data_IF_242167594787
#
_entry.id   IF_242167594787
#
_cell.length_a   1.000
_cell.length_b   1.000
_cell.length_c   1.000
_cell.angle_alpha   90.00
_cell.angle_beta   90.00
_cell.angle_gamma   90.00
#
_symmetry.space_group_name_H-M   'P 1'
#
loop_
_entity.id
_entity.type
_entity.pdbx_description
1 polymer ?
#
# COMPACT_ATOMS: atom_id res chain seq x y z
N UNK A 1 9.85 -18.01 -3.40
CA UNK A 1 10.40 -17.90 -4.19
C UNK A 1 11.46 -19.15 -4.24
N UNK A 2 11.69 -19.52 -5.38
CA UNK A 2 13.43 -20.95 -5.74
C UNK A 2 14.29 -20.33 -5.72
N UNK A 3 15.34 -20.74 -5.68
CA UNK A 3 16.38 -20.46 -6.60
C UNK A 3 16.64 -21.96 -8.06
N UNK A 4 16.40 -21.54 -9.26
CA UNK A 4 16.58 -22.45 -10.47
C UNK A 4 17.74 -22.65 -10.93
N UNK A 5 18.71 -21.54 -10.48
CA UNK A 5 20.26 -21.90 -11.25
C UNK A 5 21.12 -22.78 -10.51
N UNK A 6 22.16 -22.79 -10.83
CA UNK A 6 22.99 -23.89 -10.51
C UNK A 6 23.71 -22.91 -9.58
N UNK A 7 23.77 -22.07 -8.95
CA UNK A 7 24.71 -22.26 -7.90
C UNK A 7 23.78 -20.86 -6.43
N UNK A 8 24.66 -20.99 -5.41
CA UNK A 8 23.94 -20.16 -4.61
C UNK A 8 23.64 -19.48 -4.82
N UNK A 9 22.78 -18.22 -4.64
CA UNK A 9 22.58 -16.69 -5.32
C UNK A 9 21.91 -16.03 -3.69
N UNK A 10 22.39 -14.56 -3.57
CA UNK A 10 21.94 -13.87 -2.34
C UNK A 10 20.72 -13.04 -3.46
N UNK A 11 20.02 -12.33 -2.76
CA UNK A 11 19.16 -11.84 -2.97
C UNK A 11 18.92 -10.67 -2.20
N UNK A 12 18.30 -9.31 -2.17
CA UNK A 12 17.72 -8.29 -1.79
C UNK A 12 16.29 -7.37 -2.01
N UNK A 13 15.38 -7.43 -1.32
CA UNK A 13 14.37 -6.32 -1.60
C UNK A 13 14.65 -4.92 -1.45
N UNK A 14 14.49 -4.36 -2.11
CA UNK A 14 14.32 -2.56 -2.59
C UNK A 14 13.30 -2.55 -1.29
N UNK A 15 13.13 -1.72 -0.55
CA UNK A 15 11.71 -1.54 0.14
C UNK A 15 10.73 -0.89 -0.73
N UNK A 16 9.67 -0.52 -1.07
CA UNK A 16 8.94 0.06 -1.64
C UNK A 16 8.73 1.22 -0.33
N UNK A 17 8.21 2.69 -1.18
CA UNK A 17 8.18 3.68 -0.02
C UNK A 17 6.90 3.97 0.82
N UNK A 18 6.88 3.95 1.88
CA UNK A 18 6.36 3.59 2.95
C UNK A 18 4.29 4.15 2.20
N UNK A 19 4.65 5.41 1.60
CA UNK A 19 3.51 6.00 0.81
C UNK A 19 2.26 5.26 -0.07
N UNK A 20 3.65 3.74 -0.64
CA UNK A 20 2.32 2.86 -1.23
C UNK A 20 1.59 1.99 -0.52
N UNK A 21 1.73 2.02 1.00
CA UNK A 21 1.34 1.13 1.64
C UNK A 21 1.54 -0.55 1.35
N UNK A 22 2.65 -0.62 0.82
CA UNK A 22 2.77 -2.05 0.84
C UNK A 22 4.18 -2.21 1.95
N UNK A 23 4.95 -3.16 2.44
CA UNK A 23 5.84 -4.07 3.05
C UNK A 23 6.68 -5.23 2.49
N UNK A 24 7.52 -5.03 2.21
CA UNK A 24 8.16 -6.51 2.05
C UNK A 24 8.88 -7.29 3.50
N UNK A 25 8.38 -8.68 3.96
CA UNK A 25 9.00 -9.23 4.64
C UNK A 25 9.80 -10.17 4.43
N UNK A 26 11.64 -10.46 4.34
CA UNK A 26 11.61 -11.76 3.96
C UNK A 26 13.33 -11.76 4.65
N UNK A 27 13.75 -12.96 4.88
CA UNK A 27 14.94 -13.09 5.31
C UNK A 27 16.14 -12.85 4.22
N UNK A 28 17.29 -11.96 4.52
CA UNK A 28 18.13 -11.62 3.28
C UNK A 28 19.30 -12.90 3.68
N UNK A 29 19.80 -13.09 2.80
CA UNK A 29 20.85 -14.04 2.65
C UNK A 29 20.83 -15.00 1.44
N UNK A 30 22.19 -15.76 1.67
CA UNK A 30 21.92 -16.71 0.43
C UNK A 30 20.94 -17.61 0.28
N UNK A 31 20.35 -18.30 -1.06
CA UNK A 31 19.71 -19.08 -1.11
C UNK A 31 20.71 -20.43 -1.95
N UNK A 32 20.29 -21.63 -2.16
CA UNK A 32 21.38 -22.53 -2.21
C UNK A 32 20.58 -22.88 -3.72
N UNK A 33 21.19 -23.65 -4.72
CA UNK A 33 20.56 -24.60 -5.40
C UNK A 33 19.24 -25.36 -5.40
N UNK A 34 18.22 -25.05 -6.59
CA UNK A 34 17.04 -25.68 -5.96
C UNK A 34 16.21 -25.48 -4.38
N UNK A 35 16.79 -24.82 -3.42
CA UNK A 35 15.99 -24.44 -2.31
C UNK A 35 15.05 -22.87 -3.21
N UNK A 36 14.16 -23.01 -1.52
CA UNK A 36 12.99 -22.27 -1.52
C UNK A 36 13.17 -21.00 -0.06
N UNK A 37 12.56 -19.88 -0.70
CA UNK A 37 12.98 -18.89 0.72
C UNK A 37 11.64 -18.50 0.29
N UNK A 38 10.73 -18.19 1.62
CA UNK A 38 9.39 -17.00 1.52
C UNK A 38 9.67 -15.78 1.14
N UNK A 39 8.87 -14.89 0.90
CA UNK A 39 8.69 -13.45 0.62
C UNK A 39 7.20 -13.21 0.72
N UNK A 40 7.35 -12.27 1.86
CA UNK A 40 5.71 -11.81 2.29
C UNK A 40 5.94 -10.74 2.57
N UNK A 41 4.16 -10.30 1.10
CA UNK A 41 3.92 -9.06 0.60
C UNK A 41 2.73 -8.48 1.44
N UNK A 42 2.67 -7.49 2.86
CA UNK A 42 1.19 -6.84 3.20
C UNK A 42 1.32 -5.53 2.24
N UNK A 43 -0.31 -5.40 2.57
CA UNK A 43 -0.75 -4.23 2.23
C UNK A 43 -1.37 -3.17 2.84
N UNK A 44 -1.39 -2.40 3.53
CA UNK A 44 -1.73 -1.52 4.14
C UNK A 44 -2.13 -0.48 4.00
N UNK A 45 -3.94 -1.01 3.30
CA UNK A 45 -4.91 -0.17 2.87
C UNK A 45 -5.65 0.94 4.20
N UNK A 46 -4.97 1.62 4.59
CA UNK A 46 -5.44 2.68 5.07
C UNK A 46 -5.99 4.08 4.33
N UNK A 47 -6.92 4.74 4.03
CA UNK A 47 -7.51 5.53 3.00
C UNK A 47 -6.10 6.84 2.92
N UNK A 48 -5.40 6.42 2.31
CA UNK A 48 -4.02 7.46 2.26
C UNK A 48 -4.85 8.89 1.17
N UNK A 49 -5.59 9.50 2.37
CA UNK A 49 -5.41 11.12 2.12
C UNK A 49 -7.16 10.98 1.78
N UNK A 50 -7.91 9.82 1.63
CA UNK A 50 -9.55 10.07 1.93
C UNK A 50 -10.21 11.33 2.65
N UNK A 51 -9.85 12.22 2.25
CA UNK A 51 -11.17 13.06 3.10
C UNK A 51 -12.34 11.92 3.21
N UNK A 52 -13.42 12.15 4.16
CA UNK A 52 -14.48 11.24 4.59
C UNK A 52 -15.40 11.41 3.11
N UNK A 53 -15.42 12.41 2.49
CA UNK A 53 -15.76 12.72 1.04
C UNK A 53 -15.09 12.35 -0.43
N UNK A 54 -13.83 11.61 -0.30
CA UNK A 54 -13.66 11.38 -1.48
C UNK A 54 -14.34 9.63 -1.57
N UNK A 55 -15.04 10.00 -2.63
CA UNK A 55 -15.98 9.23 -3.29
C UNK A 55 -15.31 7.42 -4.00
N UNK A 56 -14.27 7.75 -3.67
CA UNK A 56 -13.54 6.62 -5.27
C UNK A 56 -12.61 5.18 -4.32
N UNK A 57 -12.62 4.66 -5.77
CA UNK A 57 -11.73 3.23 -5.62
C UNK A 57 -10.74 3.75 -5.53
N UNK A 58 -9.58 3.17 -4.97
CA UNK A 58 -8.11 3.29 -5.26
C UNK A 58 -7.39 2.07 -5.93
N UNK A 59 -6.58 2.31 -7.04
CA UNK A 59 -5.96 2.07 -8.20
C UNK A 59 -4.52 1.34 -7.06
N UNK A 60 -3.53 0.76 -7.19
CA UNK A 60 -2.46 0.26 -6.78
C UNK A 60 -1.52 -0.37 -7.98
N UNK A 61 -0.75 -0.15 -8.30
CA UNK A 61 0.15 -0.56 -9.64
C UNK A 61 1.72 -0.64 -9.08
N UNK A 62 2.22 -1.09 -8.40
CA UNK A 62 3.64 -0.61 -8.17
C UNK A 62 4.40 -2.59 -8.51
N UNK A 63 5.69 -2.23 -8.60
CA UNK A 63 6.57 -3.62 -8.66
C UNK A 63 7.38 -3.44 -8.05
N UNK A 64 7.29 -4.70 -6.91
CA UNK A 64 8.21 -4.96 -6.04
C UNK A 64 10.06 -4.92 -6.51
N UNK A 65 10.96 -4.47 -6.56
CA UNK A 65 12.08 -4.97 -6.82
C UNK A 65 13.40 -5.83 -6.15
N UNK A 66 13.33 -6.80 -6.98
CA UNK A 66 14.23 -8.13 -6.32
C UNK A 66 15.57 -8.20 -6.74
N UNK A 67 16.08 -7.25 -6.09
CA UNK A 67 18.24 -7.54 -6.51
C UNK A 67 18.71 -8.80 -6.44
N UNK A 68 19.48 -9.46 -7.26
CA UNK A 68 20.64 -10.56 -7.23
C UNK A 68 21.63 -10.19 -7.61
N UNK A 69 22.67 -10.84 -7.81
CA UNK A 69 23.69 -10.89 -7.69
C UNK A 69 24.17 -10.13 -9.44
N UNK A 70 22.83 -10.90 -10.58
CA UNK A 70 23.24 -10.59 -11.67
C UNK A 70 22.20 -9.89 -12.45
N UNK A 71 20.65 -9.75 -11.94
CA UNK A 71 19.58 -9.19 -12.49
C UNK A 71 19.07 -8.65 -11.36
N UNK A 72 17.89 -7.52 -11.91
CA UNK A 72 16.74 -7.38 -11.41
C UNK A 72 15.19 -8.26 -11.87
N UNK A 73 14.77 -8.50 -10.60
CA UNK A 73 13.18 -9.00 -10.76
C UNK A 73 12.51 -8.18 -10.55
N UNK A 74 11.16 -7.99 -11.37
CA UNK A 74 9.95 -7.11 -10.67
C UNK A 74 8.85 -7.95 -10.69
N UNK A 75 8.48 -8.22 -9.06
CA UNK A 75 7.36 -8.27 -9.12
C UNK A 75 6.16 -7.88 -8.90
N UNK A 76 5.09 -7.62 -9.86
CA UNK A 76 4.24 -6.97 -9.79
C UNK A 76 3.15 -7.30 -8.48
N UNK A 77 2.54 -5.92 -8.20
CA UNK A 77 1.66 -5.81 -7.11
C UNK A 77 0.13 -4.88 -7.93
N UNK A 78 -0.75 -5.55 -8.07
CA UNK A 78 -1.96 -5.10 -8.76
C UNK A 78 -3.31 -5.19 -7.58
N UNK A 79 -3.70 -4.00 -7.00
CA UNK A 79 -4.63 -4.00 -6.10
C UNK A 79 -5.60 -2.90 -6.73
N UNK A 80 -6.90 -3.38 -6.15
CA UNK A 80 -8.04 -2.14 -6.44
C UNK A 80 -8.55 -1.86 -4.40
N UNK A 81 -8.27 -0.65 -4.02
CA UNK A 81 -8.67 -0.65 -2.39
C UNK A 81 -10.10 -0.11 -2.47
N UNK A 82 -11.03 -0.33 -2.03
CA UNK A 82 -12.96 -0.08 -2.07
C UNK A 82 -12.80 0.60 -0.52
N UNK A 83 -13.41 1.39 -0.17
CA UNK A 83 -14.17 1.33 1.14
C UNK A 83 -15.68 0.28 1.41
N UNK A 84 -15.70 0.34 3.13
CA UNK A 84 -16.45 -0.90 3.38
C UNK A 84 -17.64 -0.72 2.43
N UNK A 85 -17.99 0.51 2.08
CA UNK A 85 -19.61 0.56 1.35
C UNK A 85 -19.62 0.34 -0.08
N UNK A 86 -18.88 0.70 -0.83
CA UNK A 86 -18.65 0.25 -1.99
C UNK A 86 -18.18 -1.64 -2.42
N UNK A 87 -17.49 -2.06 -1.45
CA UNK A 87 -17.50 -3.30 -1.46
C UNK A 87 -18.49 -4.33 -1.07
N UNK A 88 -19.82 -3.47 -0.27
CA UNK A 88 -20.83 -4.56 -0.25
C UNK A 88 -21.70 -4.73 -1.83
N UNK A 89 -21.41 -3.18 -2.21
CA UNK A 89 -22.82 -3.26 -3.66
C UNK A 89 -21.96 -3.85 -4.75
N UNK A 90 -20.44 -4.10 -4.84
CA UNK A 90 -19.80 -4.71 -6.16
C UNK A 90 -19.45 -5.94 -5.48
N UNK A 91 -19.61 -6.40 -4.31
CA UNK A 91 -19.52 -8.25 -4.01
C UNK A 91 -21.37 -8.64 -4.37
N UNK A 92 -22.30 -8.13 -4.15
CA UNK A 92 -23.73 -8.19 -4.07
C UNK A 92 -24.27 -8.45 -6.17
N UNK A 93 -23.00 -7.71 -6.52
CA UNK A 93 -23.51 -7.76 -8.16
C UNK A 93 -22.79 -8.87 -8.89
N UNK A 94 -21.60 -9.48 -7.94
CA UNK A 94 -20.43 -10.54 -8.55
C UNK A 94 -21.02 -11.93 -7.64
N UNK A 95 -21.79 -11.92 -6.78
CA UNK A 95 -22.55 -13.32 -6.22
C UNK A 95 -23.42 -13.78 -7.47
N UNK A 96 -23.55 -13.51 -8.24
CA UNK A 96 -23.97 -14.55 -9.79
C UNK A 96 -22.96 -15.39 -10.29
N UNK A 97 -21.96 -15.21 -10.01
CA UNK A 97 -20.67 -16.10 -10.14
C UNK A 97 -20.05 -16.40 -9.10
N UNK A 98 -20.12 -18.01 -8.41
CA UNK A 98 -19.00 -18.97 -7.69
C UNK A 98 -17.49 -18.78 -7.77
N UNK A 99 -16.61 -17.95 -7.51
CA UNK A 99 -15.03 -17.48 -7.99
C UNK A 99 -14.68 -18.19 -6.42
N UNK A 100 -15.30 -19.68 -6.05
CA UNK A 100 -13.79 -20.26 -5.13
C UNK A 100 -12.77 -20.85 -6.09
N UNK A 101 -12.04 -19.32 -6.04
CA UNK A 101 -10.39 -19.40 -6.56
C UNK A 101 -10.01 -18.99 -5.79
N UNK A 102 -8.70 -20.07 -5.21
CA UNK A 102 -7.42 -19.85 -4.38
C UNK A 102 -6.72 -18.63 -4.46
N UNK A 103 -7.14 -17.89 -3.94
CA UNK A 103 -6.97 -16.74 -3.73
C UNK A 103 -5.89 -16.66 -2.76
N UNK A 104 -4.36 -17.23 -2.52
CA UNK A 104 -3.45 -17.40 -1.21
C UNK A 104 -3.68 -15.70 -0.77
N UNK A 105 -4.58 -14.96 -0.60
CA UNK A 105 -4.81 -13.15 0.21
C UNK A 105 -5.87 -13.67 1.58
N UNK A 106 -4.56 -13.55 2.74
CA UNK A 106 -5.03 -13.95 3.96
C UNK A 106 -5.60 -12.72 4.91
N UNK A 107 -6.41 -11.89 4.48
CA UNK A 107 -7.22 -11.28 5.38
C UNK A 107 -5.92 -11.12 7.05
N UNK A 108 -4.96 -10.32 7.56
CA UNK A 108 -4.20 -10.18 8.59
C UNK A 108 -5.17 -9.24 9.61
N UNK A 109 -5.50 -8.24 9.17
CA UNK A 109 -6.35 -7.29 9.92
C UNK A 109 -7.53 -6.52 9.58
N UNK A 110 -8.60 -6.69 9.82
CA UNK A 110 -9.60 -5.24 9.73
C UNK A 110 -9.92 -4.53 10.10
N UNK A 111 -9.77 -4.40 11.90
CA UNK A 111 -9.12 -2.92 12.51
C UNK A 111 -7.90 -2.55 12.32
N UNK A 112 -7.80 -1.27 12.14
CA UNK A 112 -6.90 -0.15 12.37
C UNK A 112 -5.74 -0.25 13.78
N UNK A 113 -5.21 -1.69 13.19
CA UNK A 113 -4.35 -1.33 14.35
C UNK A 113 -3.05 -0.62 14.02
N UNK A 114 -2.70 0.37 14.08
CA UNK A 114 -1.96 1.77 14.38
C UNK A 114 -0.82 0.51 15.20
N UNK A 115 0.15 -0.38 14.43
CA UNK A 115 1.25 -1.08 13.94
C UNK A 115 2.20 0.12 14.48
N UNK A 116 3.48 0.05 15.41
CA UNK A 116 4.76 0.73 15.75
C UNK A 116 5.77 0.53 14.66
N UNK A 117 5.50 1.59 13.60
CA UNK A 117 6.57 1.61 12.64
C UNK A 117 6.25 1.67 11.30
N UNK A 118 4.54 2.01 10.95
CA UNK A 118 4.28 3.62 10.17
C UNK A 118 4.06 3.95 9.86
N UNK A 119 5.39 4.84 9.71
CA UNK A 119 5.36 6.51 9.33
C UNK A 119 4.44 7.13 8.37
N UNK A 120 3.23 7.43 8.66
CA UNK A 120 2.47 8.31 7.95
C UNK A 120 2.77 9.53 7.80
N UNK A 121 2.98 9.44 6.23
CA UNK A 121 2.99 11.25 5.99
C UNK A 121 2.27 11.85 6.70
N UNK A 122 3.09 12.63 7.98
CA UNK A 122 1.88 14.00 8.11
C UNK A 122 2.37 15.34 7.12
N UNK A 123 0.68 15.62 6.57
CA UNK A 123 0.66 16.56 6.07
C UNK A 123 1.49 17.96 6.74
N UNK A 124 2.41 18.48 6.35
CA UNK A 124 2.69 20.12 6.81
C UNK A 124 1.23 21.05 7.33
N UNK A 125 0.52 21.13 7.86
CA UNK A 125 -0.53 22.55 8.33
C UNK A 125 -0.33 23.37 7.24
N UNK A 126 -0.82 23.67 6.43
CA UNK A 126 -0.75 24.83 5.52
C UNK A 126 -1.35 26.08 6.72
N UNK A 127 -1.23 26.86 6.95
CA UNK A 127 -2.05 28.01 7.74
C UNK A 127 -2.53 29.38 6.65
N UNK A 128 -4.22 28.84 6.89
CA UNK A 128 -5.05 29.29 6.75
C UNK A 128 -4.89 30.75 7.10
N UNK A 129 -4.69 31.73 6.58
CA UNK A 129 -4.96 33.25 6.53
C UNK A 129 -5.91 33.05 6.15
N UNK A 130 -6.67 33.76 7.37
CA UNK A 130 -8.39 35.30 7.49
C UNK A 130 -8.32 34.51 9.26
N UNK A 131 -8.82 35.96 9.72
CA UNK A 131 -9.65 37.31 9.30
C UNK A 131 -8.93 38.26 9.74
N UNK A 132 -9.46 39.75 9.63
CA UNK A 132 -10.71 39.89 9.89
C UNK A 132 -11.09 41.58 8.82
N UNK A 133 -12.57 41.25 8.79
CA UNK A 133 -13.00 42.74 7.63
C UNK A 133 -13.78 43.67 9.07
N UNK A 134 -13.69 45.30 8.91
CA UNK A 134 -14.56 45.68 9.83
C UNK A 134 -14.36 46.62 9.37
N UNK A 135 -15.94 47.28 9.02
CA UNK A 135 -16.76 48.42 8.69
C UNK A 135 -16.00 50.03 8.98
N UNK A 136 -15.78 50.68 8.34
CA UNK A 136 -16.11 51.92 8.39
C UNK A 136 -16.65 52.88 9.67
N UNK A 137 -16.14 54.22 9.87
CA UNK A 137 -16.78 55.61 10.12
C UNK A 137 -15.85 56.55 9.39
N UNK A 138 -16.74 57.47 9.52
CA UNK A 138 -16.03 59.06 7.85
C UNK A 138 -15.62 59.80 9.40
N UNK A 139 -14.54 60.74 8.94
CA UNK A 139 -14.68 61.90 8.11
C UNK A 139 -13.84 63.00 9.21
N UNK A 140 -13.22 64.30 8.80
CA UNK A 140 -12.56 65.54 9.29
C UNK A 140 -11.84 65.38 10.66
N UNK A 141 -10.78 66.35 10.75
CA UNK A 141 -10.56 67.75 10.26
C UNK A 141 -8.49 67.21 9.91
#
# INVERSE_FOLDING_TARGET
MKNVGFHTCRFSVKQPSPGTGIRVIYTPGPVAAGMKTELQVELYAMTIGLEESAEGEVYISHHIHIKTETEIFYLPVLATILPERMYDTRTKDHTNGLQTGVSKVRLISSPPSVRRGVVLPRRPLLSTTGEMESDGLRQLI
#
